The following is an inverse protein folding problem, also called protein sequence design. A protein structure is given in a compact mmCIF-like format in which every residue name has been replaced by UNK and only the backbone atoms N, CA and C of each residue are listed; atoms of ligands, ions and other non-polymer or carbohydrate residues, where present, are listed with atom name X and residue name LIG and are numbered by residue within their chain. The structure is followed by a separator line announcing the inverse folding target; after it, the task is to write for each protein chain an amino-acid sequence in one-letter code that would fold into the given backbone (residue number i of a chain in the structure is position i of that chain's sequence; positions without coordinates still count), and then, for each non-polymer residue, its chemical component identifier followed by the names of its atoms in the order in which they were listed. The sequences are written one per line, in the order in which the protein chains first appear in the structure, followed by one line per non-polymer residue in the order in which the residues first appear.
data_IF_669167640285
#
_entry.id   IF_669167640285
#
_cell.length_a   1.000
_cell.length_b   1.000
_cell.length_c   1.000
_cell.angle_alpha   90.00
_cell.angle_beta   90.00
_cell.angle_gamma   90.00
#
_symmetry.space_group_name_H-M   'P 1'
#
loop_
_entity.id
_entity.type
_entity.pdbx_description
1 polymer ?
#
# COMPACT_ATOMS: atom_id res chain seq x y z
N UNK A 1 -14.17 8.53 9.20
CA UNK A 1 -14.49 7.68 7.80
C UNK A 1 -14.58 6.64 7.45
N UNK A 2 -15.94 6.56 6.36
CA UNK A 2 -16.42 5.20 5.91
C UNK A 2 -15.21 4.17 5.67
N UNK A 3 -15.19 3.09 6.21
CA UNK A 3 -14.68 1.97 5.52
C UNK A 3 -15.01 1.09 3.85
N UNK A 4 -14.13 1.28 3.19
CA UNK A 4 -14.59 0.74 2.10
C UNK A 4 -15.15 -0.66 2.07
N UNK A 5 -16.18 -1.46 1.44
CA UNK A 5 -16.66 -2.61 1.35
C UNK A 5 -15.55 -3.55 1.20
N UNK A 6 -15.10 -4.70 1.82
CA UNK A 6 -14.42 -5.26 1.50
C UNK A 6 -14.34 -5.65 -0.33
N UNK A 7 -12.99 -6.16 -0.94
CA UNK A 7 -13.09 -6.64 -2.28
C UNK A 7 -13.73 -8.14 -2.14
N UNK A 8 -14.05 -8.15 -3.33
CA UNK A 8 -14.61 -9.49 -3.14
C UNK A 8 -13.73 -10.26 -3.60
N UNK A 9 -13.51 -11.90 -3.09
CA UNK A 9 -12.46 -12.62 -3.33
C UNK A 9 -12.69 -13.12 -4.78
N UNK A 10 -11.52 -13.40 -5.47
CA UNK A 10 -11.16 -14.49 -6.43
C UNK A 10 -10.24 -13.49 -7.69
N UNK A 11 -11.61 -13.08 -8.51
CA UNK A 11 -10.94 -12.37 -9.89
C UNK A 11 -11.35 -10.73 -9.93
N UNK A 12 -10.68 -10.20 -10.85
CA UNK A 12 -11.37 -8.82 -11.35
C UNK A 12 -10.19 -7.83 -11.36
N UNK A 13 -10.44 -7.17 -12.20
CA UNK A 13 -9.51 -5.66 -12.38
C UNK A 13 -9.68 -4.74 -11.63
N UNK A 14 -8.83 -4.21 -10.72
CA UNK A 14 -9.19 -2.86 -9.63
C UNK A 14 -8.17 -1.72 -9.45
N UNK A 15 -8.70 -0.69 -9.45
CA UNK A 15 -8.00 0.61 -9.38
C UNK A 15 -7.48 0.61 -7.77
N UNK A 16 -6.80 0.67 -7.25
CA UNK A 16 -5.91 1.08 -6.14
C UNK A 16 -4.93 2.08 -5.72
N UNK A 17 -5.61 2.69 -4.67
CA UNK A 17 -4.63 3.59 -4.49
C UNK A 17 -4.11 3.71 -2.89
N UNK A 18 -2.81 3.46 -2.42
CA UNK A 18 -2.34 4.26 -1.11
C UNK A 18 -1.87 5.21 -1.21
N UNK A 19 -2.10 5.91 -0.54
CA UNK A 19 -1.36 7.11 0.66
C UNK A 19 -1.19 7.34 1.53
N UNK A 20 0.74 7.57 1.28
CA UNK A 20 1.52 8.27 2.52
C UNK A 20 0.88 8.35 3.76
N UNK A 21 0.89 8.06 5.07
CA UNK A 21 0.76 8.68 5.92
C UNK A 21 0.50 10.30 6.12
N UNK A 22 -0.27 11.21 6.40
CA UNK A 22 -0.82 12.41 6.17
C UNK A 22 0.36 13.45 4.89
N UNK A 23 -0.26 12.39 3.86
CA UNK A 23 0.83 12.67 2.70
C UNK A 23 2.18 13.33 2.03
N UNK A 24 2.73 12.65 3.65
CA UNK A 24 4.44 12.85 3.78
C UNK A 24 5.10 12.04 2.16
N UNK A 25 6.21 12.66 1.63
CA UNK A 25 6.65 11.90 0.67
C UNK A 25 7.46 11.05 0.72
N UNK A 26 7.16 10.04 1.21
CA UNK A 26 8.13 8.92 1.94
C UNK A 26 8.77 8.11 1.08
N UNK A 27 8.18 7.89 -0.33
CA UNK A 27 8.40 7.17 -0.91
C UNK A 27 9.50 7.84 -2.02
N UNK A 28 9.66 9.30 -2.23
CA UNK A 28 10.90 10.27 -2.99
C UNK A 28 11.73 10.10 -2.09
N UNK A 29 11.72 10.27 -0.47
CA UNK A 29 12.59 10.67 0.37
C UNK A 29 13.82 9.27 0.36
N UNK A 30 12.82 8.22 0.46
CA UNK A 30 14.14 7.02 0.12
C UNK A 30 14.29 6.10 -1.16
N UNK A 31 13.70 6.62 -1.90
CA UNK A 31 14.17 6.33 -3.33
C UNK A 31 13.27 4.87 -3.25
N UNK A 32 12.15 5.01 -3.00
CA UNK A 32 11.57 3.53 -2.65
C UNK A 32 10.75 2.86 -3.75
N UNK A 33 11.11 3.37 -5.16
CA UNK A 33 10.50 2.66 -6.22
C UNK A 33 10.48 1.45 -6.68
N UNK A 34 11.74 1.00 -6.29
CA UNK A 34 11.88 -0.74 -6.17
C UNK A 34 11.69 -1.78 -5.04
N UNK A 35 11.00 -0.96 -3.84
CA UNK A 35 10.20 -1.57 -3.05
C UNK A 35 9.02 -1.84 -3.70
N UNK A 36 8.44 -0.75 -4.53
CA UNK A 36 7.13 -0.71 -4.62
C UNK A 36 7.22 -1.95 -5.68
N UNK A 37 8.03 -2.09 -6.99
CA UNK A 37 8.59 -3.14 -8.06
C UNK A 37 8.11 -4.38 -7.50
N UNK A 38 9.13 -4.23 -6.61
CA UNK A 38 9.24 -5.90 -5.80
C UNK A 38 7.95 -6.65 -5.32
N UNK A 39 6.89 -5.59 -5.15
CA UNK A 39 5.48 -6.04 -4.90
C UNK A 39 4.82 -6.79 -5.58
N UNK A 40 5.17 -5.38 -7.24
CA UNK A 40 4.27 -5.81 -8.61
C UNK A 40 5.03 -7.04 -8.88
N UNK A 41 6.53 -7.26 -8.83
CA UNK A 41 7.16 -8.64 -9.04
C UNK A 41 5.98 -10.09 -8.56
N UNK A 42 6.16 -9.68 -7.00
CA UNK A 42 5.30 -10.72 -5.98
C UNK A 42 4.00 -10.75 -6.79
N UNK A 43 3.10 -10.22 -6.94
CA UNK A 43 1.74 -9.90 -7.63
C UNK A 43 2.09 -10.90 -8.90
N UNK A 44 2.73 -10.41 -10.10
CA UNK A 44 3.20 -11.54 -11.37
C UNK A 44 3.53 -12.51 -11.02
N UNK A 45 4.15 -12.80 -10.03
CA UNK A 45 5.09 -13.84 -9.56
C UNK A 45 3.37 -15.30 -9.04
N UNK A 46 2.44 -15.10 -8.38
CA UNK A 46 1.44 -15.42 -8.52
C UNK A 46 0.26 -15.41 -9.60
N UNK A 47 0.86 -14.91 -10.33
CA UNK A 47 -0.60 -15.13 -12.11
C UNK A 47 -1.34 -13.97 -12.10
N UNK A 48 -1.16 -12.54 -10.93
CA UNK A 48 -1.50 -11.47 -11.40
C UNK A 48 -0.50 -10.20 -12.46
N UNK A 49 -1.56 -9.74 -12.71
CA UNK A 49 -1.38 -8.76 -13.40
C UNK A 49 -0.98 -6.91 -13.72
N UNK A 50 -0.12 -6.68 -13.47
CA UNK A 50 -0.28 -5.02 -13.52
C UNK A 50 -0.19 -4.70 -14.55
N UNK A 51 -1.82 -3.54 -14.99
CA UNK A 51 -1.87 -3.23 -16.01
C UNK A 51 -1.48 -1.65 -16.57
N UNK A 52 -1.53 -1.38 -15.41
CA UNK A 52 -1.14 0.10 -15.08
C UNK A 52 -0.92 0.86 -13.78
N UNK A 53 0.53 1.62 -13.46
CA UNK A 53 0.91 2.09 -12.20
C UNK A 53 0.84 3.91 -12.77
N UNK A 54 1.43 4.45 -11.64
CA UNK A 54 1.47 5.98 -11.58
C UNK A 54 1.85 5.61 -9.70
N UNK A 55 3.22 6.01 -9.64
CA UNK A 55 4.53 6.06 -8.31
C UNK A 55 4.71 7.63 -8.29
N UNK A 56 3.91 8.54 -7.36
CA UNK A 56 4.18 9.67 -6.85
C UNK A 56 4.62 9.75 -5.52
N UNK A 57 5.76 11.55 -5.42
CA UNK A 57 6.55 10.98 -4.17
C UNK A 57 6.00 10.81 -2.68
N UNK A 58 4.32 10.64 -2.51
CA UNK A 58 3.49 10.71 -1.61
C UNK A 58 2.15 9.72 -1.79
N UNK A 59 2.43 8.89 -2.66
CA UNK A 59 1.39 7.89 -3.15
C UNK A 59 1.52 7.47 -4.31
N UNK A 60 0.59 6.06 -4.16
CA UNK A 60 0.83 4.90 -5.90
C UNK A 60 -0.99 4.83 -5.91
N UNK A 61 -1.18 4.72 -7.16
CA UNK A 61 -1.63 4.19 -8.10
C UNK A 61 -1.49 2.51 -8.63
N UNK A 62 -2.69 2.01 -8.71
CA UNK A 62 -2.10 0.71 -9.61
C UNK A 62 -3.31 0.15 -10.12
N UNK A 63 -3.20 -0.08 -11.26
CA UNK A 63 -4.76 -0.98 -11.81
C UNK A 63 -3.89 -2.30 -12.08
N UNK A 64 -4.73 -3.33 -10.91
CA UNK A 64 -4.07 -4.82 -11.09
C UNK A 64 -5.36 -5.77 -11.34
N UNK A 65 -4.69 -6.49 -12.20
CA UNK A 65 -6.04 -7.63 -13.21
C UNK A 65 -5.66 -9.14 -11.57
N UNK A 66 -7.06 -9.79 -10.74
CA UNK A 66 -6.35 -10.18 -10.04
C UNK A 66 -7.03 -11.85 -10.82
N UNK A 67 -6.54 -12.92 -10.59
CA UNK A 67 -6.79 -14.33 -11.32
C UNK A 67 -6.79 -14.93 -10.21
N UNK A 68 -7.84 -15.59 -10.30
CA UNK A 68 -8.34 -17.26 -9.13
C UNK A 68 -7.64 -16.53 -7.82
N UNK A 69 -7.58 -15.63 -6.56
CA UNK A 69 -7.24 -15.56 -5.70
C UNK A 69 -7.66 -16.79 -4.69
N UNK A 70 -6.72 -17.49 -4.21
CA UNK A 70 -7.05 -18.28 -2.90
C UNK A 70 -7.54 -17.44 -2.03
N UNK A 71 -6.63 -16.15 -1.12
CA UNK A 71 -6.70 -15.32 -0.49
C UNK A 71 -7.66 -13.91 -1.01
N UNK A 72 -8.96 -13.43 0.37
CA UNK A 72 -9.53 -12.51 -0.33
C UNK A 72 -8.75 -11.30 -0.89
N UNK A 73 -8.95 -10.90 -1.76
CA UNK A 73 -7.93 -9.62 -2.75
C UNK A 73 -7.57 -8.37 -1.78
N UNK A 74 -8.32 -8.24 -0.34
CA UNK A 74 -8.21 -7.55 0.66
C UNK A 74 -7.26 -7.39 1.13
N UNK A 75 -6.77 -9.14 1.51
CA UNK A 75 -5.75 -9.36 2.09
C UNK A 75 -4.74 -9.27 1.53
N UNK A 76 -4.77 -9.42 -0.29
CA UNK A 76 -3.47 -9.38 -0.49
C UNK A 76 -2.46 -7.91 -0.35
N UNK A 77 -4.20 -7.35 -0.78
CA UNK A 77 -3.62 -5.57 -0.92
C UNK A 77 -2.59 -5.81 0.64
N UNK A 78 -3.34 -5.54 1.60
CA UNK A 78 -3.15 -5.77 3.09
C UNK A 78 -1.45 -6.06 2.99
N UNK A 79 -1.38 -7.35 2.85
CA UNK A 79 -0.24 -7.79 2.88
C UNK A 79 1.13 -6.92 1.94
N UNK A 80 0.71 -6.36 1.44
CA UNK A 80 1.27 -5.61 0.39
C UNK A 80 1.58 -4.21 1.02
N UNK A 81 1.02 -3.45 1.88
CA UNK A 81 1.17 -2.22 2.46
C UNK A 81 2.01 -2.62 3.38
N UNK A 82 1.90 -3.83 4.19
CA UNK A 82 2.49 -3.83 4.98
C UNK A 82 3.96 -4.49 5.01
N UNK A 83 4.38 -5.29 4.09
CA UNK A 83 5.19 -5.08 3.06
C UNK A 83 6.09 -3.98 2.72
N UNK A 84 5.52 -2.91 2.15
CA UNK A 84 6.37 -2.04 1.50
C UNK A 84 6.60 -1.23 2.94
N UNK A 85 5.04 -0.75 3.71
CA UNK A 85 5.65 -0.47 5.23
C UNK A 85 7.01 -0.50 5.83
N UNK A 86 7.47 -1.76 6.03
CA UNK A 86 7.89 -2.24 6.55
C UNK A 86 9.56 -1.99 5.86
N UNK A 87 9.58 -1.94 4.55
CA UNK A 87 10.78 -1.43 3.90
C UNK A 87 11.08 -0.13 3.75
N UNK A 88 10.03 0.93 3.85
CA UNK A 88 10.24 2.10 3.82
C UNK A 88 10.39 2.63 5.15
N UNK A 89 10.01 1.88 6.05
CA UNK A 89 10.47 2.24 7.43
C UNK A 89 12.12 2.03 8.15
N UNK A 90 12.24 0.66 7.48
CA UNK A 90 13.69 0.36 7.51
C UNK A 90 14.77 1.05 6.73
N UNK A 91 14.45 1.60 5.44
CA UNK A 91 15.17 2.73 4.88
C UNK A 91 14.93 3.93 5.63
N UNK A 92 14.39 4.47 6.03
CA UNK A 92 14.37 6.05 6.91
C UNK A 92 15.14 5.87 8.06
N UNK A 93 14.77 4.51 8.49
CA UNK A 93 16.28 4.30 10.05
C UNK A 93 17.73 4.23 9.10
N UNK A 94 17.31 3.93 8.29
CA UNK A 94 19.44 3.57 7.67
C UNK A 94 19.74 5.35 7.37
N UNK A 95 18.50 6.09 6.19
CA UNK A 95 18.74 7.66 6.15
C UNK A 95 19.01 8.37 7.59
N UNK A 96 18.79 7.75 8.80
CA UNK A 96 18.86 8.68 9.89
C UNK A 96 17.58 9.72 9.85
N UNK A 97 16.48 9.64 9.32
CA UNK A 97 15.33 10.63 9.12
C UNK A 97 14.62 10.54 10.23
N UNK A 98 15.34 11.31 11.47
CA UNK A 98 14.47 10.92 12.76
C UNK A 98 13.24 11.96 12.53
N UNK A 99 12.92 12.88 12.18
CA UNK A 99 11.88 13.81 12.07
C UNK A 99 10.43 12.79 11.30
N UNK A 100 10.55 12.33 10.01
CA UNK A 100 9.55 11.57 9.93
C UNK A 100 9.25 10.52 10.67
N UNK A 101 10.80 10.06 10.89
CA UNK A 101 10.27 8.73 11.48
C UNK A 101 8.89 8.84 13.26
N UNK A 102 9.85 10.23 13.71
CA UNK A 102 8.79 10.49 14.69
C UNK A 102 7.48 10.90 14.38
N UNK A 103 6.85 11.59 12.99
CA UNK A 103 5.79 12.09 12.52
C UNK A 103 5.13 10.56 12.30
N UNK A 104 5.87 9.29 11.80
CA UNK A 104 5.18 8.39 11.74
C UNK A 104 4.54 7.60 12.88
N UNK A 105 5.77 7.55 14.15
CA UNK A 105 5.26 6.82 15.09
C UNK A 105 4.15 7.73 15.98
N UNK A 106 3.75 8.74 15.71
CA UNK A 106 2.89 9.65 16.13
C UNK A 106 1.72 9.50 16.12
N UNK A 107 1.61 8.52 14.85
CA UNK A 107 0.72 8.42 14.24
C UNK A 107 0.08 7.12 14.39
N UNK A 108 0.17 6.22 15.48
CA UNK A 108 0.29 5.39 16.24
C UNK A 108 -0.68 4.92 17.34
N UNK A 109 -1.69 4.89 17.09
CA UNK A 109 -2.37 4.88 18.27
C UNK A 109 -1.31 3.87 20.18
N UNK A 110 -1.79 4.82 20.87
CA UNK A 110 -1.27 3.85 22.24
C UNK A 110 -1.69 2.38 22.38
N UNK A 111 -2.58 1.75 21.77
CA UNK A 111 -2.96 0.52 21.79
C UNK A 111 -2.04 -0.11 20.51
N UNK A 112 -1.42 0.85 19.60
CA UNK A 112 -1.15 -0.32 18.69
C UNK A 112 0.25 -0.22 18.95
N UNK A 113 1.02 0.36 19.57
CA UNK A 113 2.76 0.80 20.03
C UNK A 113 3.17 -0.80 21.05
N UNK A 114 1.67 -0.83 21.86
CA UNK A 114 1.64 -2.06 22.97
C UNK A 114 2.06 -3.20 21.98
N UNK A 115 1.58 -3.04 20.51
CA UNK A 115 1.85 -4.76 19.88
C UNK A 115 2.92 -4.47 19.21
N UNK A 116 3.87 -3.61 19.36
CA UNK A 116 5.28 -3.59 18.71
C UNK A 116 5.02 -2.95 17.10
N UNK A 117 3.65 -2.22 16.65
CA UNK A 117 3.49 -1.51 15.72
C UNK A 117 3.82 -0.40 16.34
N UNK A 118 4.82 0.68 15.74
CA UNK A 118 5.13 1.83 15.95
C UNK A 118 4.97 2.83 15.38
N UNK A 119 4.87 2.35 13.79
CA UNK A 119 4.86 3.46 12.88
C UNK A 119 3.88 2.86 11.70
N UNK A 120 2.95 4.11 11.18
CA UNK A 120 2.16 3.60 9.77
C UNK A 120 2.44 4.50 8.61
N UNK A 121 3.43 3.55 7.97
CA UNK A 121 3.51 4.37 6.76
C UNK A 121 2.16 4.91 5.78
N UNK A 122 1.10 4.10 5.58
CA UNK A 122 0.38 4.58 4.93
C UNK A 122 -0.78 5.08 5.88
N UNK A 123 -1.98 6.03 4.83
CA UNK A 123 -3.22 6.05 5.32
C UNK A 123 -3.77 4.36 5.81
N UNK A 124 -5.21 4.72 6.60
CA UNK A 124 -5.66 3.36 7.71
C UNK A 124 -5.83 2.56 6.25
N UNK A 125 -6.92 2.94 5.21
CA UNK A 125 -7.78 2.28 4.65
C UNK A 125 -7.21 2.37 3.64
N UNK A 126 -7.15 2.17 2.15
CA UNK A 126 -7.08 2.21 0.68
C UNK A 126 -7.76 2.31 0.51
N UNK A 127 -7.92 3.33 -0.63
CA UNK A 127 -9.12 3.73 -2.12
C UNK A 127 -9.02 2.30 -2.90
N UNK A 128 -9.89 2.33 -3.21
CA UNK A 128 -10.19 1.43 -4.45
C UNK A 128 -11.91 1.57 -5.08
N UNK A 129 -10.99 0.49 -6.61
CA UNK A 129 -12.41 0.83 -7.55
C UNK A 129 -12.24 -0.36 -8.26
N UNK A 130 -13.50 -1.07 -8.48
CA UNK A 130 -14.05 -2.22 -9.24
C UNK A 130 -13.92 -1.68 -10.56
N UNK A 131 -13.02 -1.95 -12.02
CA UNK A 131 -12.83 -1.60 -13.47
C UNK A 131 -13.93 -2.45 -14.20
N UNK A 132 -14.50 -3.34 -13.60
CA UNK A 132 -15.63 -4.21 -14.41
C UNK A 132 -16.73 -3.25 -14.57
N UNK A 133 -16.91 -1.93 -13.40
CA UNK A 133 -17.98 -0.95 -13.72
C UNK A 133 -17.88 -0.08 -15.14
N UNK A 134 -18.90 0.08 -15.49
CA UNK A 134 -18.94 1.18 -16.71
C UNK A 134 -18.61 2.68 -16.29
N UNK A 135 -18.76 2.99 -14.80
CA UNK A 135 -18.88 4.01 -14.25
C UNK A 135 -17.31 4.41 -14.33
N UNK A 136 -16.42 3.21 -14.76
CA UNK A 136 -14.70 3.68 -14.51
C UNK A 136 -14.47 4.30 -16.04
N UNK A 137 -15.38 4.21 -17.22
CA UNK A 137 -15.06 4.29 -18.96
C UNK A 137 -15.11 5.69 -18.57
#
# INVERSE_FOLDING_TARGET
MPVKRAIPPNSGMFFITFIGYEWLSLIDTIDGYDIIYKWFDHLKSNHHFINGYAIMSNHLHVLISFINTTQCINTIIGNGKRFMGYEIINRLEKKYEITLLKQLAGGVEATRKVNKKLQDVWELFFDWKDCRSNEFV
#
